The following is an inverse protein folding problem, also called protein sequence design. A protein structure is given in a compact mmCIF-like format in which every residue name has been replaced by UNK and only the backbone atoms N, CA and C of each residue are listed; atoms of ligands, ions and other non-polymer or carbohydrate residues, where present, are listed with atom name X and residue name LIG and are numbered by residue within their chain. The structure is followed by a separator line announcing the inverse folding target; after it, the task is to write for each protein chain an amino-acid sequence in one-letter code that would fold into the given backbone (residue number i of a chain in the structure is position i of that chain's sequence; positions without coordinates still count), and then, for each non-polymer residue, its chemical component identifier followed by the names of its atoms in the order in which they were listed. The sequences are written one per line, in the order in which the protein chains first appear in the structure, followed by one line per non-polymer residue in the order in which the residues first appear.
data_IF_859734185746
#
_entry.id   IF_859734185746
#
_cell.length_a   1.000
_cell.length_b   1.000
_cell.length_c   1.000
_cell.angle_alpha   90.00
_cell.angle_beta   90.00
_cell.angle_gamma   90.00
#
_symmetry.space_group_name_H-M   'P 1'
#
loop_
_entity.id
_entity.type
_entity.pdbx_description
1 polymer ?
#
# COMPACT_ATOMS: atom_id res chain seq x y z
N UNK A 1 -12.40 -33.32 -9.09
CA UNK A 1 -11.10 -32.79 -9.53
C UNK A 1 -11.19 -31.55 -9.09
N UNK A 2 -10.20 -30.72 -8.13
CA UNK A 2 -10.18 -29.55 -7.79
C UNK A 2 -9.23 -29.23 -8.95
N UNK A 3 -9.40 -27.96 -9.69
CA UNK A 3 -8.17 -27.59 -10.21
C UNK A 3 -8.05 -26.53 -9.20
N UNK A 4 -6.48 -27.16 -9.56
CA UNK A 4 -5.42 -26.54 -9.12
C UNK A 4 -5.37 -24.60 -9.78
N UNK A 5 -5.72 -23.52 -8.78
CA UNK A 5 -5.53 -22.33 -9.04
C UNK A 5 -3.83 -21.92 -8.75
N UNK A 6 -3.17 -22.57 -9.91
CA UNK A 6 -2.02 -22.18 -10.27
C UNK A 6 -1.87 -21.05 -9.71
N UNK A 7 -1.37 -20.38 -8.27
CA UNK A 7 -1.12 -19.22 -7.74
C UNK A 7 0.42 -18.63 -8.59
N UNK A 8 0.26 -18.15 -9.86
CA UNK A 8 1.58 -17.55 -10.81
C UNK A 8 1.11 -15.67 -9.72
N UNK A 9 1.17 -15.55 -8.45
CA UNK A 9 1.73 -14.98 -8.09
C UNK A 9 2.98 -14.14 -8.11
N UNK A 10 3.20 -13.25 -8.99
CA UNK A 10 4.39 -13.01 -9.41
C UNK A 10 4.90 -12.56 -8.15
N UNK A 11 5.66 -13.07 -7.16
CA UNK A 11 6.01 -12.51 -5.98
C UNK A 11 6.97 -11.31 -5.91
N UNK A 12 6.87 -10.41 -6.48
CA UNK A 12 7.63 -8.54 -6.20
C UNK A 12 7.77 -9.17 -4.45
N UNK A 13 9.29 -9.20 -4.36
CA UNK A 13 9.31 -9.80 -3.17
C UNK A 13 9.01 -8.35 -2.55
N UNK A 14 8.53 -8.19 -1.96
CA UNK A 14 8.31 -6.81 -1.15
C UNK A 14 9.41 -6.73 -0.05
N UNK A 15 10.42 -5.95 -0.45
CA UNK A 15 11.51 -5.19 -0.61
C UNK A 15 11.36 -4.41 1.28
N UNK A 16 11.45 -5.39 1.98
CA UNK A 16 10.78 -4.11 2.91
C UNK A 16 12.23 -2.57 3.46
N UNK A 17 11.98 -1.62 3.99
CA UNK A 17 13.27 -0.81 3.87
C UNK A 17 14.22 -1.00 4.64
N UNK A 18 15.29 -1.10 5.22
CA UNK A 18 16.49 -1.84 6.32
C UNK A 18 15.71 -0.66 7.23
N UNK A 19 16.56 -0.55 9.06
CA UNK A 19 16.29 -0.08 10.21
C UNK A 19 16.87 1.44 9.35
N UNK A 20 17.75 1.28 8.92
CA UNK A 20 19.28 2.63 8.42
C UNK A 20 17.71 3.71 7.39
N UNK A 21 17.62 2.80 6.81
CA UNK A 21 16.83 3.37 5.50
C UNK A 21 15.20 4.10 6.57
N UNK A 22 14.54 3.60 7.29
CA UNK A 22 13.64 3.87 7.82
C UNK A 22 13.98 5.00 8.57
N UNK A 23 15.43 5.30 9.60
CA UNK A 23 15.65 6.16 10.31
C UNK A 23 16.03 7.04 9.40
N UNK A 24 16.62 7.03 8.61
CA UNK A 24 16.91 8.28 7.36
C UNK A 24 15.85 9.41 6.95
N UNK A 25 14.95 7.94 6.34
CA UNK A 25 13.47 8.69 6.38
C UNK A 25 12.87 9.85 7.50
N UNK A 26 13.03 8.92 8.94
CA UNK A 26 12.11 9.55 9.96
C UNK A 26 12.86 11.05 10.05
N UNK A 27 14.81 11.23 9.78
CA UNK A 27 15.27 11.98 9.97
C UNK A 27 15.02 13.50 9.29
N UNK A 28 13.90 13.07 8.11
CA UNK A 28 14.14 13.87 7.18
C UNK A 28 12.85 15.04 7.87
N UNK A 29 12.89 16.69 7.44
CA UNK A 29 12.14 17.33 7.82
C UNK A 29 10.57 16.98 7.42
N UNK A 30 9.13 17.41 7.48
CA UNK A 30 8.13 16.70 7.22
C UNK A 30 7.65 17.49 6.11
N UNK A 31 7.91 18.17 5.62
CA UNK A 31 7.72 18.69 4.01
C UNK A 31 8.25 17.57 3.43
N UNK A 32 9.55 17.05 3.18
CA UNK A 32 10.27 16.42 2.52
C UNK A 32 9.87 14.63 2.72
N UNK A 33 9.32 14.64 3.90
CA UNK A 33 8.69 13.23 3.87
C UNK A 33 7.31 13.29 3.49
N UNK A 34 6.56 14.45 3.52
CA UNK A 34 5.19 14.47 2.99
C UNK A 34 5.46 14.72 1.37
N UNK A 35 6.18 14.74 0.68
CA UNK A 35 6.50 14.65 -0.67
C UNK A 35 7.11 13.27 -1.61
N UNK A 36 8.06 12.81 -0.88
CA UNK A 36 8.29 11.65 -0.87
C UNK A 36 6.85 10.48 -0.71
N UNK A 37 5.99 10.69 0.36
CA UNK A 37 4.87 9.62 0.66
C UNK A 37 3.71 10.11 -0.40
N UNK A 38 4.08 11.35 -0.86
CA UNK A 38 2.58 11.84 -1.81
C UNK A 38 2.91 11.28 -2.69
N UNK A 39 4.49 11.39 -3.67
CA UNK A 39 5.39 10.48 -4.95
C UNK A 39 4.86 8.78 -4.92
N UNK A 40 4.78 8.44 -3.81
CA UNK A 40 3.83 7.21 -4.01
C UNK A 40 2.72 6.74 -3.76
N UNK A 41 1.88 7.29 -3.08
CA UNK A 41 0.46 7.43 -3.20
C UNK A 41 0.00 8.35 -4.69
N UNK A 42 0.45 8.61 -5.17
CA UNK A 42 -0.08 8.99 -6.81
C UNK A 42 0.57 7.71 -7.32
N UNK A 43 1.19 7.04 -7.41
CA UNK A 43 1.75 5.39 -7.99
C UNK A 43 0.81 4.79 -8.29
N UNK A 44 0.56 4.51 -7.17
CA UNK A 44 -0.48 3.54 -6.84
C UNK A 44 -2.32 4.10 -6.84
N UNK A 45 -2.26 5.14 -7.30
CA UNK A 45 -3.80 6.28 -7.59
C UNK A 45 -4.86 5.19 -8.47
N UNK A 46 -4.26 4.71 -9.42
CA UNK A 46 -4.53 4.06 -10.47
C UNK A 46 -5.30 2.33 -10.55
N UNK A 47 -4.67 2.10 -9.14
CA UNK A 47 -5.14 0.64 -9.27
C UNK A 47 -6.06 0.69 -7.86
N UNK A 48 -5.99 2.10 -6.95
CA UNK A 48 -6.96 2.14 -6.40
C UNK A 48 -8.79 2.58 -6.55
N UNK A 49 -8.08 3.54 -7.89
CA UNK A 49 -9.54 3.56 -8.74
C UNK A 49 -10.19 3.02 -9.52
N UNK A 50 -9.52 1.63 -9.88
CA UNK A 50 -9.89 0.54 -10.86
C UNK A 50 -10.64 -0.22 -9.78
N UNK A 51 -9.84 -0.69 -8.65
CA UNK A 51 -10.16 -1.71 -8.12
C UNK A 51 -11.03 -1.07 -6.47
N UNK A 52 -12.04 -1.24 -6.12
CA UNK A 52 -13.05 -0.66 -5.30
C UNK A 52 -13.13 -1.40 -3.85
N UNK A 53 -12.79 -2.77 -4.04
CA UNK A 53 -12.95 -4.04 -2.94
C UNK A 53 -12.24 -3.42 -1.64
N UNK A 54 -11.23 -2.32 -1.73
CA UNK A 54 -10.55 -1.97 -0.77
C UNK A 54 -11.71 -0.92 -0.09
N UNK A 55 -12.88 0.02 -0.54
CA UNK A 55 -13.62 0.24 0.27
C UNK A 55 -15.02 -0.71 0.99
N UNK A 56 -15.16 -1.97 0.09
CA UNK A 56 -16.19 -2.60 1.14
C UNK A 56 -15.21 -3.14 2.56
N UNK A 57 -13.99 -2.68 2.81
CA UNK A 57 -13.31 -3.44 3.63
C UNK A 57 -13.77 -2.01 4.81
N UNK A 58 -13.94 -0.89 4.07
CA UNK A 58 -14.04 0.37 4.88
C UNK A 58 -15.41 0.47 5.61
N UNK A 59 -16.46 -0.01 4.99
CA UNK A 59 -17.72 0.00 5.19
C UNK A 59 -18.25 -0.90 6.72
N UNK A 60 -17.60 -1.81 6.72
CA UNK A 60 -17.21 -2.60 7.89
C UNK A 60 -17.25 -2.16 8.87
N UNK A 61 -16.40 -1.45 9.42
CA UNK A 61 -16.35 -0.32 10.80
C UNK A 61 -17.25 1.18 10.90
N UNK A 62 -18.43 1.09 10.04
CA UNK A 62 -19.37 2.09 10.01
C UNK A 62 -20.61 1.89 11.91
N UNK A 63 -20.26 2.44 12.94
CA UNK A 63 -21.25 1.86 13.65
C UNK A 63 -21.91 3.89 13.71
N UNK A 64 -23.31 3.28 13.19
CA UNK A 64 -24.01 4.77 13.29
C UNK A 64 -24.16 5.03 14.48
N UNK A 65 -24.30 6.17 15.28
CA UNK A 65 -24.23 6.41 16.85
C UNK A 65 -26.28 7.34 16.44
#
# INVERSE_FOLDING_TARGET
MVEEVSSDSSTSEYISPSLKQRLAFLKLPMTERRNILKSQADIMLSHYQQDSEWQELMAADIIDY
#
